data_IF_153248629164
#
_entry.id   IF_153248629164
#
_cell.length_a   1.000
_cell.length_b   1.000
_cell.length_c   1.000
_cell.angle_alpha   90.00
_cell.angle_beta   90.00
_cell.angle_gamma   90.00
#
_symmetry.space_group_name_H-M   'P 1'
#
loop_
_entity.id
_entity.type
_entity.pdbx_description
1 polymer ?
#
# COMPACT_ATOMS: atom_id res chain seq x y z
N UNK A 1 -17.12 11.88 1.50
CA UNK A 1 -17.00 11.79 0.04
C UNK A 1 -17.55 11.81 -0.83
N UNK A 2 -18.04 11.97 -1.91
CA UNK A 2 -18.94 11.12 -3.10
C UNK A 2 -18.44 10.76 -3.94
N UNK A 3 -18.58 9.55 -3.78
CA UNK A 3 -18.12 8.54 -4.82
C UNK A 3 -19.08 8.44 -6.50
N UNK A 4 -18.05 9.15 -7.48
CA UNK A 4 -18.38 9.13 -8.70
C UNK A 4 -18.95 7.92 -9.35
N UNK A 5 -20.15 7.52 -9.80
CA UNK A 5 -20.43 6.39 -9.73
C UNK A 5 -20.83 5.76 -11.21
N UNK A 6 -21.24 7.27 -12.14
CA UNK A 6 -21.08 7.40 -13.36
C UNK A 6 -21.17 8.45 -13.72
N UNK A 7 -21.24 8.85 -15.28
CA UNK A 7 -21.20 10.22 -15.71
C UNK A 7 -22.80 10.22 -16.41
N UNK A 8 -23.26 11.31 -16.41
CA UNK A 8 -24.90 11.91 -16.50
C UNK A 8 -24.90 11.72 -18.38
N UNK A 9 -23.73 12.43 -18.81
CA UNK A 9 -23.77 12.48 -20.33
C UNK A 9 -22.29 11.97 -20.69
N UNK A 10 -22.59 11.08 -22.06
CA UNK A 10 -21.73 10.66 -23.01
C UNK A 10 -20.21 11.16 -23.16
N UNK A 11 -20.60 12.88 -23.60
CA UNK A 11 -19.79 13.73 -23.66
C UNK A 11 -18.37 13.87 -22.45
N UNK A 12 -19.20 14.11 -21.09
CA UNK A 12 -18.18 14.12 -20.01
C UNK A 12 -17.75 12.77 -19.46
N UNK A 13 -18.42 11.57 -19.98
CA UNK A 13 -17.73 10.21 -20.21
C UNK A 13 -16.46 10.69 -20.86
N UNK A 14 -16.69 10.28 -22.42
CA UNK A 14 -15.52 10.44 -23.35
C UNK A 14 -14.47 12.06 -23.42
N UNK A 15 -14.81 12.96 -22.11
CA UNK A 15 -13.82 13.91 -21.80
C UNK A 15 -12.96 13.72 -20.47
N UNK A 16 -13.51 12.84 -19.54
CA UNK A 16 -12.74 12.35 -18.22
C UNK A 16 -12.36 11.09 -18.21
N UNK A 17 -13.13 10.31 -19.04
CA UNK A 17 -12.50 8.99 -19.18
C UNK A 17 -11.60 8.15 -20.47
N UNK A 18 -11.70 9.32 -21.11
CA UNK A 18 -11.27 8.93 -22.32
C UNK A 18 -10.24 7.92 -22.44
N UNK A 19 -8.91 8.47 -21.35
CA UNK A 19 -7.44 8.14 -21.52
C UNK A 19 -7.70 7.85 -19.63
N UNK A 20 -7.71 8.04 -18.81
CA UNK A 20 -8.05 7.20 -17.27
C UNK A 20 -9.03 6.04 -16.97
N UNK A 21 -7.98 4.99 -17.06
CA UNK A 21 -7.98 3.70 -17.11
C UNK A 21 -7.73 2.92 -15.69
N UNK A 22 -7.97 1.93 -15.06
CA UNK A 22 -6.92 1.49 -14.28
C UNK A 22 -6.47 -0.33 -14.35
N UNK A 23 -5.79 -0.70 -13.69
CA UNK A 23 -5.15 -1.72 -14.18
C UNK A 23 -4.46 -2.32 -12.48
N UNK A 24 -4.64 -3.80 -12.56
CA UNK A 24 -4.10 -4.84 -11.62
C UNK A 24 -2.34 -4.92 -11.58
N UNK A 25 -1.87 -4.50 -10.45
CA UNK A 25 -0.98 -5.10 -10.53
C UNK A 25 -0.30 -5.56 -9.43
N UNK A 26 0.17 -7.09 -9.25
CA UNK A 26 1.08 -7.79 -7.69
C UNK A 26 2.43 -7.71 -7.86
N UNK A 27 2.58 -7.49 -6.98
CA UNK A 27 4.23 -7.26 -6.94
C UNK A 27 4.46 -9.04 -6.00
N UNK A 28 5.13 -9.68 -6.49
CA UNK A 28 5.79 -10.92 -6.25
C UNK A 28 6.41 -10.78 -4.42
N UNK A 29 6.54 -12.10 -3.84
CA UNK A 29 7.49 -12.17 -2.42
C UNK A 29 8.94 -10.98 -2.95
N UNK A 30 8.88 -9.90 -1.94
CA UNK A 30 9.92 -9.11 -2.43
C UNK A 30 10.41 -8.34 -0.90
N UNK A 31 11.48 -7.89 -0.17
CA UNK A 31 11.90 -6.94 0.68
C UNK A 31 11.04 -5.89 0.16
N UNK A 32 10.39 -5.23 1.48
CA UNK A 32 9.31 -4.29 1.49
C UNK A 32 10.07 -2.78 0.95
N UNK A 33 11.61 -3.07 0.91
CA UNK A 33 12.54 -2.12 0.62
C UNK A 33 12.09 -1.59 -0.82
N UNK A 34 12.57 -3.14 -1.28
CA UNK A 34 12.00 -3.39 -2.96
C UNK A 34 10.83 -2.73 -3.36
N UNK A 35 9.82 -2.88 -2.92
CA UNK A 35 8.49 -2.89 -3.13
C UNK A 35 7.92 -1.53 -3.11
N UNK A 36 8.54 -0.49 -1.68
CA UNK A 36 9.07 0.90 -1.98
C UNK A 36 9.33 1.40 -3.32
N UNK A 37 10.51 1.37 -3.45
CA UNK A 37 11.33 1.74 -4.83
C UNK A 37 10.03 1.04 -6.08
N UNK A 38 9.04 -0.02 -5.92
CA UNK A 38 8.72 0.11 -7.22
C UNK A 38 7.34 0.87 -7.14
N UNK A 39 6.69 0.91 -5.90
CA UNK A 39 5.78 2.29 -5.50
C UNK A 39 5.97 3.30 -6.33
N UNK A 40 7.69 3.68 -6.27
CA UNK A 40 7.92 4.99 -6.33
C UNK A 40 7.97 4.95 -7.74
N UNK A 41 8.87 3.75 -8.44
CA UNK A 41 8.52 3.84 -9.60
C UNK A 41 7.68 4.07 -10.47
N UNK A 42 6.41 3.30 -10.34
CA UNK A 42 5.03 3.67 -10.72
C UNK A 42 4.38 5.55 -10.23
N UNK A 43 4.45 6.01 -9.52
CA UNK A 43 4.03 7.09 -8.94
C UNK A 43 4.95 7.56 -10.08
N UNK A 44 6.44 8.02 -9.90
CA UNK A 44 6.75 9.18 -10.80
C UNK A 44 7.17 8.64 -12.47
N UNK A 45 6.73 7.33 -12.54
CA UNK A 45 6.04 7.29 -14.13
C UNK A 45 4.42 7.48 -14.31
N UNK A 46 3.87 8.17 -13.36
CA UNK A 46 2.34 9.17 -13.79
C UNK A 46 1.59 8.30 -13.14
N UNK A 47 1.56 6.92 -12.72
CA UNK A 47 0.66 5.95 -12.58
C UNK A 47 0.33 6.35 -10.62
N UNK A 48 -1.22 6.32 -10.32
CA UNK A 48 -1.35 6.53 -8.97
C UNK A 48 -2.10 5.32 -7.98
N UNK A 49 -1.42 5.11 -6.91
CA UNK A 49 -2.03 3.87 -6.27
C UNK A 49 -3.92 4.20 -5.73
N UNK A 50 -4.48 3.48 -6.18
CA UNK A 50 -5.99 3.92 -5.42
C UNK A 50 -6.62 2.65 -4.78
N UNK A 51 -5.97 1.54 -4.55
CA UNK A 51 -6.04 0.53 -3.49
C UNK A 51 -4.53 -0.31 -3.59
N UNK A 52 -4.38 -0.64 -1.93
CA UNK A 52 -3.26 -1.77 -2.47
C UNK A 52 -3.32 -2.35 -0.96
N UNK A 53 -3.21 -3.77 -1.28
CA UNK A 53 -3.29 -4.95 0.32
C UNK A 53 -1.82 -5.88 0.23
N UNK A 54 -1.24 -6.05 1.66
CA UNK A 54 -0.78 -7.26 1.33
C UNK A 54 -1.36 -8.54 1.82
N UNK A 55 -1.31 -9.52 1.06
CA UNK A 55 -2.02 -10.50 0.77
C UNK A 55 -0.88 -12.22 0.93
N UNK A 56 -1.80 -12.86 1.88
CA UNK A 56 -1.25 -14.24 1.58
C UNK A 56 -2.00 -15.21 0.19
N UNK A 57 -1.14 -15.98 -0.67
CA UNK A 57 -1.80 -16.01 -2.04
C UNK A 57 -1.70 -17.87 -1.29
N UNK A 58 -2.76 -18.26 -2.07
CA UNK A 58 -3.45 -19.72 -2.11
C UNK A 58 -3.08 -20.12 -3.30
N UNK A 59 -2.83 -21.52 -3.33
CA UNK A 59 -3.18 -22.00 -4.60
C UNK A 59 -4.29 -21.67 -5.62
N UNK A 60 -5.91 -21.36 -5.04
CA UNK A 60 -6.73 -21.17 -5.87
C UNK A 60 -6.49 -19.54 -6.63
N UNK A 61 -6.12 -19.06 -5.33
CA UNK A 61 -5.58 -17.48 -5.80
C UNK A 61 -4.76 -17.14 -6.56
N UNK A 62 -3.40 -18.25 -6.78
CA UNK A 62 -2.19 -17.72 -7.91
C UNK A 62 -2.96 -18.42 -9.50
N UNK A 63 -4.11 -19.53 -9.19
CA UNK A 63 -5.14 -20.10 -10.22
C UNK A 63 -5.98 -19.28 -11.33
N UNK A 64 -6.21 -18.43 -10.74
CA UNK A 64 -7.54 -17.14 -10.56
C UNK A 64 -6.59 -16.45 -11.29
N UNK A 65 -5.72 -15.39 -11.10
CA UNK A 65 -4.77 -14.73 -11.33
C UNK A 65 -4.09 -15.15 -12.83
N UNK A 66 -3.68 -15.70 -12.49
CA UNK A 66 -3.08 -16.79 -13.89
C UNK A 66 -3.44 -17.58 -14.35
N UNK A 67 -4.98 -17.28 -15.14
CA UNK A 67 -6.36 -18.21 -15.43
C UNK A 67 -5.47 -18.75 -16.51
N UNK A 68 -5.29 -17.50 -17.29
CA UNK A 68 -4.65 -17.29 -18.88
C UNK A 68 -3.81 -17.93 -19.11
N UNK A 69 -2.43 -18.01 -18.08
CA UNK A 69 -1.68 -18.93 -18.35
C UNK A 69 -1.34 -20.02 -17.73
N UNK A 70 -2.15 -20.71 -17.26
CA UNK A 70 -2.21 -22.08 -16.47
C UNK A 70 -2.10 -23.45 -18.11
N UNK A 71 -1.62 -22.86 -18.46
CA UNK A 71 -0.88 -23.97 -20.18
C UNK A 71 0.82 -23.69 -20.11
N UNK A 72 0.75 -22.73 -19.44
CA UNK A 72 2.58 -22.28 -19.58
C UNK A 72 3.13 -23.26 -19.16
N UNK A 73 4.08 -24.11 -19.50
CA UNK A 73 5.46 -24.99 -18.95
C UNK A 73 6.14 -24.04 -17.80
N UNK A 74 6.17 -22.73 -17.59
CA UNK A 74 6.25 -22.53 -16.41
C UNK A 74 5.39 -22.12 -15.07
N UNK A 75 4.19 -22.58 -15.06
CA UNK A 75 3.45 -22.35 -14.72
C UNK A 75 3.22 -22.98 -13.27
N UNK A 76 3.85 -24.33 -13.52
CA UNK A 76 4.46 -25.22 -12.07
C UNK A 76 5.40 -24.38 -10.96
N UNK A 77 6.33 -24.52 -12.00
CA UNK A 77 7.42 -23.55 -10.74
C UNK A 77 6.86 -22.58 -10.33
N UNK A 78 6.01 -20.99 -10.89
CA UNK A 78 5.47 -20.00 -10.22
C UNK A 78 4.62 -20.32 -9.11
N UNK A 79 3.24 -21.64 -9.80
CA UNK A 79 2.47 -21.83 -9.10
C UNK A 79 3.11 -21.64 -7.21
N UNK A 80 4.34 -23.34 -7.36
CA UNK A 80 5.53 -23.33 -6.12
C UNK A 80 5.63 -22.21 -6.00
N UNK A 81 6.50 -21.63 -6.44
CA UNK A 81 7.08 -19.92 -6.04
C UNK A 81 5.99 -19.31 -5.24
N UNK A 82 4.77 -18.90 -5.82
CA UNK A 82 4.15 -18.22 -5.33
C UNK A 82 2.96 -18.81 -3.80
N UNK A 83 2.80 -19.94 -3.78
CA UNK A 83 1.84 -20.73 -2.78
C UNK A 83 2.34 -20.48 -1.37
N UNK A 84 1.68 -19.71 -1.12
CA UNK A 84 1.98 -19.66 0.77
C UNK A 84 3.00 -18.31 0.92
N UNK A 85 2.80 -17.39 -0.12
CA UNK A 85 3.93 -16.59 0.08
C UNK A 85 2.92 -14.95 0.35
N UNK A 86 3.82 -14.07 0.81
CA UNK A 86 3.38 -12.81 0.90
C UNK A 86 3.10 -12.01 -0.67
N UNK A 87 2.32 -11.41 -0.90
CA UNK A 87 2.22 -10.36 -2.18
C UNK A 87 1.72 -8.98 -1.56
N UNK A 88 1.94 -8.33 -2.29
CA UNK A 88 1.34 -6.72 -2.41
C UNK A 88 0.76 -6.30 -3.78
N UNK A 89 -1.18 -6.93 -3.44
CA UNK A 89 -2.02 -6.33 -4.73
C UNK A 89 -1.99 -4.91 -4.62
N UNK A 90 -1.96 -4.07 -6.36
CA UNK A 90 -2.42 -2.55 -6.19
C UNK A 90 -3.37 -2.57 -7.74
N UNK A 91 -4.38 -1.77 -7.75
CA UNK A 91 -5.06 -1.21 -8.16
C UNK A 91 -4.22 0.06 -8.42
N UNK A 92 -3.40 0.36 -9.74
CA UNK A 92 -3.13 1.56 -10.46
C UNK A 92 -4.29 2.45 -11.64
N UNK A 93 -4.21 3.78 -11.17
CA UNK A 93 -4.96 4.83 -11.88
C UNK A 93 -3.98 5.39 -12.95
N UNK A 94 -4.38 5.74 -14.10
CA UNK A 94 -3.23 7.11 -14.67
C UNK A 94 -4.03 6.49 -16.61
N UNK A 95 -3.04 7.54 -16.97
CA UNK A 95 -3.28 7.57 -18.66
C UNK A 95 -3.49 6.24 -19.44
N UNK A 96 -3.75 5.53 -19.76
CA UNK A 96 -3.49 4.22 -20.47
C UNK A 96 -3.10 3.11 -19.24
N UNK A 97 -3.52 3.25 -18.23
CA UNK A 97 -2.78 2.21 -17.31
C UNK A 97 -2.06 0.73 -17.97
N UNK A 98 -3.19 0.35 -18.26
CA UNK A 98 -2.73 -1.43 -18.71
C UNK A 98 -1.73 -1.38 -19.51
N UNK A 99 -1.79 -0.36 -20.64
CA UNK A 99 -0.94 -0.64 -21.51
C UNK A 99 0.42 0.23 -21.33
N UNK A 100 0.33 1.50 -20.53
CA UNK A 100 1.88 1.93 -19.95
C UNK A 100 2.12 1.31 -18.82
N UNK A 101 1.34 0.15 -18.21
CA UNK A 101 2.06 -0.23 -16.74
C UNK A 101 2.80 -1.32 -17.45
N UNK A 102 2.05 -1.97 -18.20
CA UNK A 102 2.96 -2.99 -19.22
C UNK A 102 4.49 -2.41 -19.73
N UNK A 103 4.29 -1.52 -19.77
CA UNK A 103 5.90 -0.66 -20.92
C UNK A 103 6.50 -0.65 -19.46
N UNK A 104 6.20 0.27 -18.09
CA UNK A 104 7.02 0.60 -17.48
C UNK A 104 7.38 -0.76 -16.79
N UNK A 105 6.79 -2.18 -17.04
CA UNK A 105 7.42 -3.54 -15.90
C UNK A 105 8.35 -4.14 -16.62
N UNK A 106 8.05 -3.90 -18.36
CA UNK A 106 8.98 -4.55 -19.13
C UNK A 106 8.77 -5.84 -19.36
N UNK A 107 9.78 -6.66 -20.13
CA UNK A 107 9.27 -8.08 -20.68
C UNK A 107 9.56 -9.07 -19.94
N UNK A 108 8.28 -10.24 -19.76
CA UNK A 108 8.30 -11.03 -18.27
C UNK A 108 10.02 -11.55 -18.03
N UNK A 109 10.56 -12.12 -18.73
CA UNK A 109 11.94 -11.91 -18.87
C UNK A 109 12.98 -11.26 -18.58
N UNK A 110 13.59 -10.93 -17.26
CA UNK A 110 14.26 -9.69 -16.68
C UNK A 110 15.80 -9.56 -17.51
N UNK A 111 16.31 -10.77 -18.30
CA UNK A 111 17.27 -10.26 -19.93
C UNK A 111 17.09 -9.42 -20.54
N UNK A 112 15.59 -10.39 -20.77
CA UNK A 112 15.13 -9.60 -21.90
C UNK A 112 14.74 -7.67 -21.85
N UNK A 113 14.04 -7.94 -20.96
CA UNK A 113 13.54 -6.33 -20.38
C UNK A 113 14.56 -5.00 -20.58
N UNK A 114 13.93 -4.02 -20.94
CA UNK A 114 14.74 -3.06 -21.49
C UNK A 114 15.32 -2.41 -20.11
N UNK A 115 16.37 -1.39 -19.98
CA UNK A 115 17.10 -1.52 -18.71
C UNK A 115 16.53 -0.07 -18.69
N UNK A 116 15.65 -0.39 -17.41
CA UNK A 116 15.52 0.85 -16.66
C UNK A 116 13.55 0.38 -16.35
N UNK A 117 13.37 -0.74 -16.82
CA UNK A 117 12.16 -1.68 -16.69
C UNK A 117 12.27 -2.11 -15.24
N UNK A 118 11.18 -2.50 -14.39
CA UNK A 118 11.12 -2.94 -13.12
C UNK A 118 11.63 -4.16 -13.20
N UNK A 119 11.06 -5.11 -14.27
CA UNK A 119 11.41 -6.27 -14.51
C UNK A 119 13.41 -6.27 -14.66
N UNK A 120 13.91 -5.74 -15.21
CA UNK A 120 15.36 -5.27 -15.55
C UNK A 120 15.74 -4.87 -14.20
N UNK A 121 15.14 -4.36 -13.65
CA UNK A 121 16.27 -3.69 -12.38
C UNK A 121 16.23 -4.63 -10.92
N UNK A 122 14.93 -5.09 -11.18
CA UNK A 122 14.55 -5.86 -9.71
C UNK A 122 14.46 -7.40 -10.01
N UNK A 123 14.11 -8.02 -11.20
CA UNK A 123 13.86 -9.07 -11.33
C UNK A 123 14.89 -10.68 -11.59
N UNK A 124 14.78 -11.91 -11.17
CA UNK A 124 16.14 -12.37 -11.51
C UNK A 124 16.11 -13.31 -12.53
N UNK A 125 14.28 -13.99 -12.58
CA UNK A 125 14.46 -15.28 -13.67
C UNK A 125 12.62 -14.73 -14.45
N UNK A 126 12.53 -15.28 -14.95
CA UNK A 126 10.92 -15.18 -15.35
C UNK A 126 9.95 -15.87 -14.39
N UNK A 127 10.37 -16.63 -13.50
CA UNK A 127 9.02 -16.81 -12.62
C UNK A 127 9.51 -15.92 -11.51
N UNK A 128 10.74 -15.67 -11.32
CA UNK A 128 10.79 -14.49 -10.14
C UNK A 128 11.14 -12.59 -10.97
N UNK A 129 10.32 -12.87 -11.42
CA UNK A 129 10.26 -11.33 -12.44
C UNK A 129 9.47 -10.60 -11.55
N UNK A 130 9.55 -10.43 -10.47
CA UNK A 130 8.84 -8.93 -9.27
C UNK A 130 7.50 -8.51 -9.51
N UNK A 131 7.29 -8.35 -10.37
CA UNK A 131 5.56 -8.17 -10.69
C UNK A 131 4.51 -8.67 -11.82
N UNK A 132 3.27 -8.79 -11.50
CA UNK A 132 2.49 -9.36 -12.38
C UNK A 132 1.58 -8.25 -12.28
N UNK A 133 1.15 -7.95 -13.83
CA UNK A 133 -0.03 -7.24 -14.22
C UNK A 133 -1.09 -7.51 -15.09
N UNK A 134 -2.12 -7.10 -15.46
CA UNK A 134 -3.48 -7.78 -16.40
C UNK A 134 -2.87 -7.60 -17.90
N UNK A 135 -2.78 -8.23 -18.38
CA UNK A 135 -2.81 -8.07 -19.75
C UNK A 135 -3.77 -7.16 -20.81
N UNK A 136 -4.83 -6.73 -20.42
CA UNK A 136 -5.86 -6.15 -21.20
C UNK A 136 -6.47 -5.43 -20.00
N UNK A 137 -7.68 -4.29 -20.17
CA UNK A 137 -8.70 -4.07 -19.42
C UNK A 137 -9.70 -4.65 -18.80
N UNK A 138 -10.28 -5.83 -19.41
CA UNK A 138 -11.34 -6.95 -18.58
C UNK A 138 -10.65 -7.99 -17.77
N UNK A 139 -9.24 -8.20 -18.00
CA UNK A 139 -8.70 -9.04 -17.15
C UNK A 139 -8.28 -8.01 -15.78
N UNK A 140 -7.63 -6.79 -16.37
CA UNK A 140 -7.88 -6.04 -15.05
C UNK A 140 -8.56 -5.82 -14.15
N UNK A 141 -10.27 -5.60 -14.55
CA UNK A 141 -11.16 -5.10 -13.82
C UNK A 141 -11.27 -6.42 -13.34
N UNK A 142 -11.32 -7.76 -13.59
CA UNK A 142 -11.49 -9.13 -13.10
C UNK A 142 -10.42 -9.22 -12.12
N UNK A 143 -9.31 -9.02 -12.09
CA UNK A 143 -7.89 -8.59 -11.30
C UNK A 143 -8.32 -8.33 -9.69
N UNK A 144 -8.85 -6.86 -10.20
CA UNK A 144 -9.05 -6.05 -9.24
C UNK A 144 -10.55 -6.24 -8.43
N UNK A 145 -11.46 -6.96 -9.36
CA UNK A 145 -12.87 -7.61 -8.21
C UNK A 145 -12.62 -8.76 -7.61
N UNK A 146 -11.53 -9.49 -7.91
CA UNK A 146 -11.13 -11.09 -7.27
C UNK A 146 -10.31 -10.00 -6.07
N UNK A 147 -8.70 -9.56 -5.78
CA UNK A 147 -8.23 -9.04 -5.09
C UNK A 147 -8.96 -8.16 -4.45
N UNK A 148 -9.68 -7.24 -4.45
CA UNK A 148 -10.60 -6.15 -3.63
C UNK A 148 -11.60 -5.94 -3.79
N UNK A 149 -12.20 -7.60 -3.28
CA UNK A 149 -14.05 -7.10 -3.72
C UNK A 149 -15.26 -6.69 -2.62
N UNK A 150 -15.81 -5.99 -3.20
CA UNK A 150 -16.88 -4.83 -2.38
C UNK A 150 -17.61 -5.43 -1.62
N UNK A 151 -17.74 -5.24 -0.20
CA UNK A 151 -18.45 -5.52 0.65
C UNK A 151 -19.77 -6.11 0.77
N UNK A 152 -19.82 -7.23 1.08
CA UNK A 152 -19.45 -7.88 2.41
C UNK A 152 -18.30 -9.12 2.17
N UNK A 153 -17.85 -9.16 1.21
CA UNK A 153 -17.23 -10.57 0.56
C UNK A 153 -15.75 -9.89 0.93
N UNK A 154 -15.19 -8.52 1.60
CA UNK A 154 -13.97 -8.16 1.73
C UNK A 154 -13.13 -9.07 2.44
N UNK A 155 -13.80 -9.51 3.69
CA UNK A 155 -13.44 -10.22 4.75
C UNK A 155 -13.44 -11.93 3.99
N UNK A 156 -13.36 -12.49 3.37
CA UNK A 156 -13.72 -13.88 2.89
C UNK A 156 -12.22 -14.42 1.74
N UNK A 157 -12.04 -13.69 1.31
CA UNK A 157 -10.97 -13.46 0.61
C UNK A 157 -9.43 -12.62 0.78
N UNK A 158 -8.42 -13.48 0.22
CA UNK A 158 -6.76 -12.99 0.73
C UNK A 158 -6.70 -11.89 1.88
N UNK A 159 -7.04 -13.15 3.10
CA UNK A 159 -7.26 -12.88 4.41
C UNK A 159 -5.95 -11.36 5.16
N UNK A 160 -6.31 -10.82 5.89
CA UNK A 160 -5.51 -10.09 7.03
C UNK A 160 -4.22 -11.30 7.33
N UNK A 161 -3.10 -10.38 7.07
CA UNK A 161 -1.86 -10.83 7.69
C UNK A 161 -1.44 -9.80 8.51
N UNK A 162 -1.87 -9.85 9.56
CA UNK A 162 -1.81 -8.76 10.88
C UNK A 162 -1.58 -10.17 11.89
N UNK A 163 -0.52 -10.02 12.80
CA UNK A 163 -0.06 -10.99 13.45
C UNK A 163 -0.63 -10.85 14.88
N UNK A 164 -0.76 -9.47 15.05
CA UNK A 164 -1.38 -8.86 16.71
C UNK A 164 -0.56 -9.24 17.61
N UNK A 165 1.10 -9.44 17.53
CA UNK A 165 1.95 -9.42 18.61
C UNK A 165 2.96 -8.65 18.12
N UNK A 166 3.68 -8.03 19.80
CA UNK A 166 4.39 -6.87 19.36
C UNK A 166 4.56 -6.30 18.45
N UNK A 167 3.44 -5.29 18.03
CA UNK A 167 3.30 -4.92 17.22
C UNK A 167 3.11 -2.84 17.18
N UNK A 168 2.99 -2.54 16.06
CA UNK A 168 2.61 -1.04 16.16
C UNK A 168 2.04 -0.66 14.98
N UNK A 169 0.65 0.42 14.82
CA UNK A 169 -0.07 0.57 13.80
C UNK A 169 1.31 1.92 13.14
N UNK A 170 1.04 1.55 12.10
CA UNK A 170 2.26 3.26 11.41
C UNK A 170 0.94 3.12 10.07
N UNK A 171 0.71 4.79 10.06
CA UNK A 171 -0.32 5.33 9.05
C UNK A 171 -0.07 6.17 8.31
N UNK A 172 0.45 6.33 6.66
CA UNK A 172 0.92 7.06 5.94
C UNK A 172 -0.24 7.90 5.44
N UNK A 173 0.14 9.01 5.91
CA UNK A 173 -1.72 10.12 5.61
C UNK A 173 -1.78 10.51 4.42
N UNK A 174 -3.22 11.20 4.05
CA UNK A 174 -3.93 11.47 2.46
C UNK A 174 -2.57 12.31 1.83
N UNK A 175 -2.04 13.18 2.58
CA UNK A 175 -0.75 14.18 2.17
C UNK A 175 0.16 13.82 1.68
N UNK A 176 0.75 12.93 2.27
CA UNK A 176 2.37 11.77 2.15
C UNK A 176 1.69 11.02 0.74
N UNK A 177 0.59 9.96 1.12
CA UNK A 177 0.17 9.50 -0.15
C UNK A 177 -0.03 10.15 -1.99
N UNK A 178 -0.68 11.41 -1.78
CA UNK A 178 -0.50 12.12 -2.71
C UNK A 178 0.36 12.93 -3.30
N UNK A 179 1.16 12.70 -2.68
CA UNK A 179 2.67 13.17 -2.59
C UNK A 179 4.10 12.01 -2.98
N UNK A 180 3.20 11.26 -3.04
CA UNK A 180 4.21 9.97 -3.81
C UNK A 180 4.77 9.36 -2.55
N UNK A 181 4.74 9.71 -1.31
CA UNK A 181 5.74 9.57 -0.35
C UNK A 181 5.79 8.15 0.28
N UNK A 182 4.65 7.33 -0.32
CA UNK A 182 4.24 6.01 0.26
C UNK A 182 5.40 4.72 0.22
N UNK A 183 6.03 4.86 -1.56
CA UNK A 183 7.34 4.19 -1.42
C UNK A 183 8.58 4.28 -0.39
N UNK A 184 9.06 5.70 -0.44
CA UNK A 184 9.73 5.90 0.42
C UNK A 184 9.84 5.72 2.12
N UNK A 185 8.35 5.96 2.59
CA UNK A 185 7.93 5.29 3.76
C UNK A 185 8.25 3.88 4.09
N UNK A 186 8.09 2.42 2.94
CA UNK A 186 8.01 1.56 3.34
C UNK A 186 9.73 0.94 3.08
N UNK A 187 10.42 1.93 2.27
CA UNK A 187 11.78 2.06 1.87
C UNK A 187 12.33 2.18 3.45
N UNK A 188 12.28 2.89 4.36
CA UNK A 188 12.86 3.62 5.06
C UNK A 188 12.29 3.02 6.76
N UNK A 189 10.82 2.20 6.45
CA UNK A 189 10.53 1.45 7.77
C UNK A 189 11.19 -0.12 7.44
N UNK A 190 12.13 -0.28 6.06
CA UNK A 190 12.50 -2.19 6.03
C UNK A 190 13.95 -1.84 6.49
N UNK A 191 14.40 -0.85 6.25
CA UNK A 191 15.80 -0.38 6.54
C UNK A 191 15.96 0.06 7.80
N UNK A 192 15.26 1.06 8.49
CA UNK A 192 15.18 0.73 9.74
C UNK A 192 14.84 -0.34 10.79
N UNK A 193 14.93 -1.57 10.23
CA UNK A 193 15.10 -2.83 10.92
C UNK A 193 13.37 -2.95 11.15
N UNK A 194 12.40 -2.86 10.50
CA UNK A 194 11.00 -2.80 11.05
C UNK A 194 10.33 -4.04 9.77
N UNK A 195 9.58 -4.77 10.25
CA UNK A 195 8.91 -5.84 8.96
C UNK A 195 7.57 -4.86 8.89
N UNK A 196 6.83 -4.96 7.88
CA UNK A 196 5.44 -4.23 7.38
C UNK A 196 4.66 -5.83 7.58
N UNK A 197 4.00 -6.06 8.55
CA UNK A 197 3.43 -7.26 8.59
C UNK A 197 1.80 -7.50 7.80
N UNK A 198 1.53 -6.43 8.02
CA UNK A 198 0.05 -6.37 7.14
C UNK A 198 -0.08 -4.65 6.35
N UNK A 199 -0.29 -4.82 5.53
CA UNK A 199 -1.08 -3.31 5.06
C UNK A 199 -2.16 -3.42 4.13
N UNK A 200 -2.59 -2.64 4.62
CA UNK A 200 -4.32 -1.39 3.69
C UNK A 200 -4.39 -0.50 3.60
N UNK A 201 -4.99 -0.14 2.28
CA UNK A 201 -5.21 1.14 2.03
C UNK A 201 -6.77 1.37 2.12
N UNK A 202 -6.81 2.43 2.71
CA UNK A 202 -8.42 3.29 3.34
C UNK A 202 -8.73 4.36 2.95
N UNK A 203 -9.91 4.71 2.96
CA UNK A 203 -10.46 6.31 2.95
C UNK A 203 -11.21 6.11 4.77
N UNK A 204 -11.13 6.66 5.21
CA UNK A 204 -11.55 6.55 6.84
C UNK A 204 -12.57 7.99 6.56
N UNK A 205 -13.89 7.40 7.14
CA UNK A 205 -14.65 8.40 7.43
C UNK A 205 -14.37 9.23 8.39
N UNK A 206 -15.33 10.55 7.90
CA UNK A 206 -14.73 11.60 9.43
C UNK A 206 -15.37 11.35 10.44
N UNK A 207 -16.57 10.23 10.79
CA UNK A 207 -16.38 10.21 12.05
C UNK A 207 -15.87 8.90 12.91
N UNK A 208 -15.02 8.01 12.05
CA UNK A 208 -14.04 6.86 12.04
C UNK A 208 -12.65 7.67 12.44
N UNK A 209 -12.72 8.91 11.99
CA UNK A 209 -11.30 9.39 12.27
C UNK A 209 -11.40 10.63 13.65
N UNK A 210 -12.67 10.49 13.47
CA UNK A 210 -13.09 11.22 15.08
C UNK A 210 -12.69 10.46 16.05
N UNK A 211 -13.52 9.22 16.31
CA UNK A 211 -13.10 8.13 16.97
C UNK A 211 -11.27 7.50 17.46
N UNK A 212 -11.38 7.37 15.86
CA UNK A 212 -9.73 7.16 16.55
C UNK A 212 -8.65 7.98 17.06
N UNK A 213 -9.06 9.29 16.78
CA UNK A 213 -8.24 10.41 17.83
C UNK A 213 -8.82 10.64 18.84
N UNK A 214 -9.74 10.44 19.45
CA UNK A 214 -10.36 10.81 20.78
C UNK A 214 -9.78 10.98 21.65
N UNK A 215 -8.77 9.75 21.68
CA UNK A 215 -7.84 10.25 23.27
C UNK A 215 -6.91 11.62 22.97
N UNK A 216 -7.11 12.27 21.65
CA UNK A 216 -5.79 13.63 21.70
C UNK A 216 -7.32 14.62 21.59
N UNK A 217 -8.70 14.49 21.68
CA UNK A 217 -9.65 15.48 21.76
C UNK A 217 -9.39 16.48 23.50
N UNK A 218 -8.98 17.65 23.13
CA UNK A 218 -8.60 18.42 23.91
C UNK A 218 -7.45 18.12 24.76
N UNK A 219 -6.24 17.70 24.40
CA UNK A 219 -5.37 17.43 25.03
C UNK A 219 -4.74 18.44 23.74
N UNK A 220 -4.63 17.94 22.61
CA UNK A 220 -3.59 18.79 21.53
C UNK A 220 -4.80 19.57 20.88
N UNK A 221 -3.44 21.07 20.46
CA UNK A 221 -4.43 21.99 19.54
C UNK A 221 -5.00 21.46 18.33
N UNK A 222 -4.32 20.57 17.84
CA UNK A 222 -4.45 20.25 15.95
C UNK A 222 -5.45 19.16 15.99
N UNK A 223 -6.23 18.32 17.43
CA UNK A 223 -6.91 17.96 17.02
C UNK A 223 -8.11 17.60 16.05
N UNK A 224 -8.52 18.86 15.84
CA UNK A 224 -10.06 19.10 14.52
C UNK A 224 -8.75 18.99 12.68
N UNK A 225 -7.68 19.20 13.28
CA UNK A 225 -6.83 19.64 11.96
C UNK A 225 -6.00 17.87 11.83
N UNK A 226 -5.92 17.39 12.65
CA UNK A 226 -5.44 15.47 12.56
C UNK A 226 -7.17 14.57 12.24
N UNK A 227 -8.29 15.00 12.04
CA UNK A 227 -9.36 14.30 11.72
C UNK A 227 -9.71 14.47 10.80
N UNK A 228 -9.49 16.39 10.22
CA UNK A 228 -9.73 16.92 8.76
C UNK A 228 -8.90 15.90 7.98
N UNK A 229 -7.38 15.78 8.02
CA UNK A 229 -6.52 15.25 7.45
C UNK A 229 -6.30 14.25 6.96
N UNK A 230 -6.94 13.03 8.34
CA UNK A 230 -7.09 11.47 8.15
C UNK A 230 -8.26 11.42 7.17
N UNK A 231 -9.23 12.08 7.29
CA UNK A 231 -10.52 11.91 6.23
C UNK A 231 -10.38 12.68 5.12
N UNK A 232 -9.53 13.22 4.71
CA UNK A 232 -8.85 14.03 3.29
C UNK A 232 -9.23 13.19 2.01
N UNK A 233 -8.86 11.81 2.25
CA UNK A 233 -8.41 10.98 1.19
C UNK A 233 -7.60 9.84 1.15
N UNK A 234 -7.46 9.17 0.57
CA UNK A 234 -6.76 7.43 1.13
C UNK A 234 -5.88 7.47 2.24
N UNK A 235 -5.28 6.52 2.75
CA UNK A 235 -3.96 6.64 4.05
C UNK A 235 -4.07 5.16 3.68
N UNK A 236 -2.90 4.70 3.91
CA UNK A 236 -2.39 3.51 3.90
C UNK A 236 -1.66 2.80 5.69
N UNK A 237 -2.80 1.91 6.05
CA UNK A 237 -2.31 1.73 7.22
C UNK A 237 -1.80 0.23 7.43
N UNK A 238 -0.65 0.32 8.48
CA UNK A 238 0.09 -1.08 8.39
C UNK A 238 0.28 -1.12 9.51
N UNK A 239 0.29 -2.78 9.78
CA UNK A 239 1.33 -3.38 11.33
C UNK A 239 2.53 -3.36 10.76
N UNK A 240 3.09 -2.91 11.59
CA UNK A 240 4.39 -2.95 11.86
C UNK A 240 4.80 -3.86 13.49
N UNK A 241 6.29 -4.93 13.14
CA UNK A 241 6.96 -5.61 13.94
C UNK A 241 8.67 -5.29 13.48
N UNK A 242 8.95 -5.38 14.65
CA UNK A 242 10.33 -5.30 14.34
C UNK A 242 10.71 -6.71 14.07
N UNK A 243 12.30 -6.25 13.50
CA UNK A 243 12.42 -7.86 12.74
C UNK A 243 13.18 -8.51 14.36
N UNK A 244 14.00 -7.62 15.33
CA UNK A 244 15.17 -8.26 16.44
C UNK A 244 13.55 -8.45 17.58
N UNK A 245 13.04 -9.38 17.99
CA UNK A 245 12.35 -10.14 18.60
C UNK A 245 12.03 -9.82 19.92
N UNK A 246 13.71 -8.97 20.23
CA UNK A 246 13.85 -8.60 21.68
C UNK A 246 13.83 -7.33 22.14
N UNK A 247 13.24 -6.51 21.15
CA UNK A 247 12.63 -5.35 21.76
C UNK A 247 11.28 -4.75 21.46
N UNK A 248 11.04 -4.04 21.98
CA UNK A 248 9.29 -3.74 21.93
C UNK A 248 9.59 -2.71 20.74
N UNK A 249 8.60 -3.06 19.49
CA UNK A 249 8.47 -2.36 18.56
C UNK A 249 7.78 -1.32 18.71
N UNK A 250 6.85 -0.53 19.23
CA UNK A 250 6.19 0.44 19.60
C UNK A 250 7.42 1.18 19.72
N UNK A 251 8.22 1.01 20.73
CA UNK A 251 9.12 2.05 21.37
C UNK A 251 9.94 2.08 20.30
N UNK A 252 10.44 1.17 19.75
CA UNK A 252 11.99 1.74 18.74
C UNK A 252 11.39 2.18 16.99
N UNK A 253 9.97 1.60 17.09
CA UNK A 253 9.02 2.86 15.71
C UNK A 253 9.43 3.58 16.11
N UNK A 254 8.71 4.01 17.27
CA UNK A 254 8.92 5.59 17.59
C UNK A 254 9.93 6.54 17.21
N UNK A 255 11.47 5.93 17.63
CA UNK A 255 12.47 6.62 17.25
C UNK A 255 12.38 6.66 15.90
N UNK A 256 12.49 6.18 15.18
CA UNK A 256 12.25 6.10 13.83
C UNK A 256 11.19 7.00 12.87
N UNK A 257 10.14 7.32 13.73
CA UNK A 257 9.43 8.28 13.21
C UNK A 257 9.62 9.41 13.24
N UNK A 258 10.11 9.89 14.69
CA UNK A 258 10.40 11.03 15.35
C UNK A 258 9.59 12.04 15.66
N UNK A 259 10.09 13.16 16.30
CA UNK A 259 9.01 13.99 16.69
C UNK A 259 7.75 14.41 15.93
N UNK A 260 6.50 14.46 16.73
CA UNK A 260 5.27 14.92 15.78
C UNK A 260 5.26 16.10 15.10
N UNK A 261 6.00 17.58 15.21
CA UNK A 261 6.21 18.21 14.67
C UNK A 261 7.39 18.23 13.53
N UNK A 262 7.24 18.11 12.14
CA UNK A 262 8.34 18.16 11.23
C UNK A 262 9.46 18.76 11.58
N UNK A 263 9.19 20.01 11.92
CA UNK A 263 9.97 21.31 12.05
C UNK A 263 11.28 21.05 12.99
N UNK A 264 10.79 20.41 14.54
CA UNK A 264 11.10 19.84 15.45
C UNK A 264 12.36 19.11 15.18
N UNK A 265 11.19 18.27 14.52
CA UNK A 265 11.76 16.86 13.75
C UNK A 265 12.87 17.29 12.88
N UNK A 266 13.11 17.83 12.21
CA UNK A 266 13.98 18.07 10.77
C UNK A 266 15.30 19.04 12.24
N UNK A 267 15.12 19.53 12.77
CA UNK A 267 16.06 20.21 13.84
C UNK A 267 16.94 19.22 14.84
N UNK A 268 15.91 18.29 15.30
CA UNK A 268 16.68 17.74 16.12
C UNK A 268 17.07 16.64 15.92
N UNK A 269 16.44 15.29 15.14
CA UNK A 269 16.27 13.95 14.69
C UNK A 269 16.16 14.10 12.80
N UNK A 270 16.74 14.45 12.15
CA UNK A 270 16.47 14.69 10.90
C UNK A 270 16.56 13.70 9.75
N UNK A 271 17.37 12.25 10.56
CA UNK A 271 17.18 11.04 9.56
C UNK A 271 15.60 10.45 9.88
N UNK A 272 14.45 11.01 10.73
CA UNK A 272 13.61 10.21 11.02
C UNK A 272 12.46 10.66 9.90
N UNK A 273 11.58 9.74 10.38
CA UNK A 273 10.20 9.86 8.70
C UNK A 273 9.61 10.85 8.68
N UNK A 274 9.32 11.68 9.79
CA UNK A 274 8.52 12.81 10.20
C UNK A 274 9.35 13.87 9.80
N UNK A 275 10.67 14.00 9.99
CA UNK A 275 11.95 15.04 9.75
C UNK A 275 12.07 14.76 7.88
N UNK A 276 11.95 14.13 6.96
CA UNK A 276 11.89 13.49 5.76
C UNK A 276 10.74 13.93 5.13
N UNK A 277 9.84 13.53 5.66
CA UNK A 277 8.38 13.18 4.16
C UNK A 277 7.15 14.19 5.44
N UNK A 278 7.59 14.93 6.64
CA UNK A 278 6.68 15.39 7.06
C UNK A 278 6.49 17.27 6.35
N UNK A 279 5.45 17.69 6.60
CA UNK A 279 5.20 19.47 6.03
C UNK A 279 4.92 20.26 7.40
N UNK A 280 3.87 19.54 7.92
CA UNK A 280 3.17 20.56 9.35
C UNK A 280 2.82 19.38 10.18
N UNK A 281 2.89 20.21 11.53
CA UNK A 281 2.23 19.17 12.37
C UNK A 281 0.69 18.53 12.27
N UNK A 282 -0.04 18.90 11.72
CA UNK A 282 -1.22 18.15 11.35
C UNK A 282 -0.83 16.91 10.21
N UNK A 283 0.26 18.09 8.83
CA UNK A 283 0.50 17.26 7.70
C UNK A 283 1.99 16.80 8.46
N UNK A 284 2.17 15.67 8.91
CA UNK A 284 3.43 15.01 9.59
C UNK A 284 3.60 13.64 8.44
N UNK A 285 3.09 13.43 7.50
CA UNK A 285 3.24 12.05 7.08
C UNK A 285 2.82 10.70 7.70
N UNK A 286 3.32 10.50 9.06
CA UNK A 286 3.60 9.36 9.37
C UNK A 286 2.84 9.46 10.79
N UNK A 287 1.44 8.87 11.04
CA UNK A 287 0.87 8.19 12.26
C UNK A 287 1.55 7.32 12.63
N UNK A 288 1.81 6.81 14.19
CA UNK A 288 2.30 5.73 14.61
C UNK A 288 1.93 5.66 16.10
N UNK A 289 1.16 4.52 16.85
CA UNK A 289 0.89 4.41 18.11
C UNK A 289 2.04 5.37 19.08
N UNK A 290 1.67 5.88 20.33
CA UNK A 290 2.00 6.56 21.01
C UNK A 290 2.41 6.10 22.36
N UNK A 291 1.50 4.88 22.76
CA UNK A 291 1.58 4.17 23.78
C UNK A 291 2.41 2.39 23.19
N UNK A 292 2.60 1.92 24.25
CA UNK A 292 2.88 0.20 23.51
C UNK A 292 1.62 -0.74 24.21
N UNK A 293 0.62 -0.58 24.59
CA UNK A 293 -0.42 -0.82 24.74
C UNK A 293 -1.19 -0.86 23.67
N UNK A 294 -1.75 0.48 23.48
CA UNK A 294 -2.46 1.69 22.02
C UNK A 294 -2.35 0.24 20.87
N UNK A 295 -1.29 -0.01 20.21
CA UNK A 295 -0.17 -0.64 19.13
C UNK A 295 -1.20 -1.59 18.88
N UNK A 296 -1.42 -2.53 19.26
CA UNK A 296 -2.62 -3.58 19.57
C UNK A 296 -4.19 -3.12 19.24
N UNK A 297 -4.52 -2.45 19.93
CA UNK A 297 -6.07 -1.76 19.70
C UNK A 297 -5.93 -0.98 18.12
N UNK A 298 -5.35 -0.02 18.31
CA UNK A 298 -5.00 0.48 16.97
C UNK A 298 -5.16 -0.34 15.46
N UNK A 299 -4.13 -1.12 15.90
CA UNK A 299 -3.97 -2.31 14.62
C UNK A 299 -5.76 -3.26 14.33
N UNK A 300 -6.07 -3.61 15.71
CA UNK A 300 -7.29 -4.19 15.72
C UNK A 300 -8.45 -3.10 15.03
N UNK A 301 -8.30 -2.23 15.45
CA UNK A 301 -9.73 -1.25 14.62
C UNK A 301 -9.07 -1.01 13.09
N UNK A 302 -8.03 -0.41 12.69
CA UNK A 302 -7.92 -0.55 11.12
C UNK A 302 -8.24 -2.05 10.44
N UNK A 303 -7.62 -3.07 10.64
CA UNK A 303 -7.93 -4.71 10.33
C UNK A 303 -8.95 -5.36 10.63
N UNK A 304 -9.73 -5.29 11.98
CA UNK A 304 -10.78 -6.03 12.35
C UNK A 304 -11.88 -5.09 12.23
N UNK A 305 -12.10 -3.74 12.48
CA UNK A 305 -13.45 -2.76 12.42
C UNK A 305 -13.59 -2.21 11.28
N UNK A 306 -12.81 -1.09 10.37
CA UNK A 306 -12.91 -0.88 9.32
C UNK A 306 -12.71 -1.66 8.04
N UNK A 307 -11.82 -2.67 8.04
CA UNK A 307 -11.96 -3.61 6.92
C UNK A 307 -12.94 -4.61 6.85
N UNK A 308 -13.75 -4.65 8.05
CA UNK A 308 -15.47 -5.34 7.53
C UNK A 308 -16.39 -5.16 6.49
#
# INVERSE_FOLDING_TARGET
>A
MIKIVDFACENTRKLLHKDVQVTFVMIKPLPTSIVGKIVNHFFENGLRVTKMKKSRLTAEDINMLYRSSIADPEFPFLLEHLNGQLVFGMELVGKDAVSHCLKIIGDPDPVKAESGTIRALYGTDSVRNCVHTSSNPEAALQDIEYFFPPPPLRAMRLRLTATLSNCTLCIVKPHAIREGKLGAALEAIDEGGFEVTALNMFIVENDNAAEFYEVYKGIVQEYKGMVEELSSGPCVAMEIVAKDKNVHTAVEFRKLVGPSDPEIARLLRPHTLRAKLGKTKVQNAIHCSDLDVDGLLEVEYFFKILDL
#
